data_IF_538482062896
#
_entry.id   IF_538482062896
#
_cell.length_a   1.000
_cell.length_b   1.000
_cell.length_c   1.000
_cell.angle_alpha   90.00
_cell.angle_beta   90.00
_cell.angle_gamma   90.00
#
_symmetry.space_group_name_H-M   'P 1'
#
loop_
_entity.id
_entity.type
_entity.pdbx_description
1 polymer ?
#
# COMPACT_ATOMS: atom_id res chain seq x y z
N UNK A 1 14.19 11.04 10.98
CA UNK A 1 12.85 9.94 10.78
C UNK A 1 12.77 9.18 11.47
N UNK A 2 11.98 8.85 13.08
CA UNK A 2 11.95 7.95 13.88
C UNK A 2 10.33 6.88 13.42
N UNK A 3 10.58 5.36 13.89
CA UNK A 3 9.66 4.76 13.21
C UNK A 3 8.52 4.82 14.51
N UNK A 4 7.19 5.24 14.25
CA UNK A 4 6.43 5.21 15.26
C UNK A 4 6.05 4.35 15.79
N UNK A 5 6.25 2.86 15.92
CA UNK A 5 5.87 2.06 16.43
C UNK A 5 7.29 1.53 17.49
N UNK A 6 8.65 1.37 17.23
CA UNK A 6 9.69 0.71 17.89
C UNK A 6 11.02 2.28 18.13
N UNK A 7 10.38 3.70 17.34
CA UNK A 7 11.38 4.85 18.00
C UNK A 7 12.80 4.55 17.40
N UNK A 8 13.08 3.36 16.34
CA UNK A 8 14.25 3.18 15.74
C UNK A 8 14.38 4.67 14.47
N UNK A 9 15.54 5.14 14.22
CA UNK A 9 16.47 5.36 13.36
C UNK A 9 16.15 4.67 11.87
N UNK A 10 15.84 3.43 12.11
CA UNK A 10 16.61 2.43 11.24
C UNK A 10 15.26 2.23 9.61
N UNK A 11 14.99 3.99 9.10
CA UNK A 11 13.93 3.62 8.17
C UNK A 11 14.89 4.13 7.00
N UNK A 12 14.35 2.91 5.75
CA UNK A 12 14.62 3.10 4.68
C UNK A 12 13.77 3.08 3.75
N UNK A 13 13.75 3.52 2.19
CA UNK A 13 12.94 3.80 1.66
C UNK A 13 13.26 2.63 0.24
N UNK A 14 12.54 1.98 0.14
CA UNK A 14 12.40 1.07 -1.44
C UNK A 14 11.20 1.11 -1.78
N UNK A 15 11.06 0.54 -3.56
CA UNK A 15 10.00 0.65 -4.09
C UNK A 15 9.44 -0.86 -4.23
N UNK A 16 8.40 -0.95 -4.22
CA UNK A 16 7.31 -2.15 -4.68
C UNK A 16 6.55 -1.93 -5.88
N UNK A 17 6.23 -3.57 -5.71
CA UNK A 17 4.92 -3.82 -6.81
C UNK A 17 3.38 -4.25 -5.85
N UNK A 18 2.71 -3.57 -5.54
CA UNK A 18 1.29 -3.88 -4.67
C UNK A 18 0.17 -4.16 -5.76
N UNK A 19 -0.14 -4.89 -5.56
CA UNK A 19 -1.75 -5.79 -6.58
C UNK A 19 -2.63 -5.75 -5.77
N UNK A 20 -3.39 -5.09 -5.44
CA UNK A 20 -4.47 -4.84 -4.94
C UNK A 20 -6.08 -5.88 -5.31
N UNK A 21 -6.32 -6.37 -4.34
CA UNK A 21 -7.34 -6.98 -5.09
C UNK A 21 -8.95 -6.64 -3.69
N UNK A 22 -10.22 -6.10 -4.43
CA UNK A 22 -11.19 -5.69 -3.70
C UNK A 22 -11.79 -6.98 -2.91
N UNK A 23 -12.50 -6.67 -1.93
CA UNK A 23 -12.91 -7.40 -0.83
C UNK A 23 -14.45 -7.91 -1.55
N UNK A 24 -14.16 -9.44 -0.95
CA UNK A 24 -15.59 -10.15 -0.95
C UNK A 24 -15.70 -10.68 -2.18
N UNK A 25 -16.41 -11.61 -1.77
CA UNK A 25 -17.00 -13.12 -2.81
C UNK A 25 -16.90 -12.67 -4.03
N UNK A 26 -18.05 -11.16 -4.32
CA UNK A 26 -18.33 -10.66 -5.59
C UNK A 26 -17.87 -10.26 -6.22
N UNK A 27 -15.91 -9.67 -5.88
CA UNK A 27 -15.25 -9.28 -6.59
C UNK A 27 -14.68 -10.59 -7.06
N UNK A 28 -14.89 -11.55 -6.95
CA UNK A 28 -13.42 -12.56 -7.67
C UNK A 28 -12.92 -12.23 -9.13
N UNK A 29 -14.05 -11.71 -10.03
CA UNK A 29 -14.01 -11.34 -11.27
C UNK A 29 -13.42 -10.09 -11.67
N UNK A 30 -13.16 -9.10 -10.56
CA UNK A 30 -12.60 -8.05 -11.06
C UNK A 30 -11.27 -8.11 -11.27
N UNK A 31 -10.52 -6.99 -11.77
CA UNK A 31 -9.55 -6.53 -12.29
C UNK A 31 -8.93 -6.17 -10.88
N UNK A 32 -7.87 -6.68 -10.27
CA UNK A 32 -7.04 -5.99 -9.34
C UNK A 32 -6.18 -4.43 -9.63
N UNK A 33 -6.12 -3.62 -8.52
CA UNK A 33 -5.27 -2.37 -9.01
C UNK A 33 -4.31 -2.26 -8.93
N UNK A 34 -2.84 -2.21 -9.94
CA UNK A 34 -1.71 -2.22 -9.95
C UNK A 34 -1.08 -1.09 -9.23
N UNK A 35 -0.36 -1.21 -7.90
CA UNK A 35 0.55 0.38 -7.69
C UNK A 35 1.83 -0.02 -7.59
N UNK A 36 2.49 0.79 -7.66
CA UNK A 36 4.06 1.26 -7.27
C UNK A 36 4.37 2.26 -6.31
N UNK A 37 4.09 2.21 -5.45
CA UNK A 37 4.44 3.40 -4.08
C UNK A 37 5.87 2.99 -3.60
N UNK A 38 6.30 3.99 -2.82
CA UNK A 38 7.68 4.17 -2.27
C UNK A 38 7.58 3.93 -1.17
N UNK A 39 8.07 2.61 -0.44
CA UNK A 39 7.86 2.14 1.00
C UNK A 39 8.75 2.68 1.84
N UNK A 40 8.02 2.74 3.21
CA UNK A 40 8.97 3.42 4.46
C UNK A 40 9.61 2.29 5.19
N UNK A 41 10.29 1.45 5.03
CA UNK A 41 9.88 0.69 6.01
C UNK A 41 11.07 0.52 7.13
N UNK A 42 11.09 0.38 8.30
CA UNK A 42 11.42 0.30 9.66
C UNK A 42 12.37 -1.04 9.53
N UNK A 43 13.95 -0.94 9.55
CA UNK A 43 14.41 -2.68 9.53
C UNK A 43 14.52 -3.43 10.25
N UNK A 44 14.02 -2.59 11.42
CA UNK A 44 14.30 -2.96 13.10
C UNK A 44 13.05 -3.63 13.49
N UNK A 45 12.19 -3.22 13.05
CA UNK A 45 9.97 -3.93 13.92
C UNK A 45 9.73 -4.63 12.99
N UNK A 46 9.86 -3.91 10.98
CA UNK A 46 9.32 -4.31 10.28
C UNK A 46 8.05 -3.35 9.56
N UNK A 47 7.72 -2.25 10.64
CA UNK A 47 6.90 -1.51 10.24
C UNK A 47 7.14 -0.73 9.20
N UNK A 48 6.01 -0.77 8.25
CA UNK A 48 5.82 -0.20 6.20
C UNK A 48 5.12 0.82 6.39
N UNK A 49 5.18 1.83 5.68
CA UNK A 49 4.25 3.14 5.43
C UNK A 49 4.47 3.13 4.17
N UNK A 50 3.52 3.88 3.39
CA UNK A 50 3.20 3.90 1.94
C UNK A 50 1.90 4.51 2.06
N UNK A 51 1.89 5.39 0.44
CA UNK A 51 0.60 6.10 0.06
C UNK A 51 0.36 5.40 -1.16
N UNK A 52 -1.10 5.49 -1.45
CA UNK A 52 -1.57 5.17 -3.18
C UNK A 52 -1.90 6.16 -3.61
N UNK A 53 -1.01 6.62 -4.81
CA UNK A 53 -0.99 7.46 -6.30
C UNK A 53 -2.68 7.95 -5.99
N UNK A 54 -2.86 9.47 -6.67
CA UNK A 54 -4.42 9.10 -6.43
C UNK A 54 -5.17 8.71 -7.85
N UNK A 55 -4.53 8.65 -8.81
CA UNK A 55 -5.06 7.91 -10.10
C UNK A 55 -5.51 6.83 -9.20
N UNK A 56 -4.60 5.88 -8.77
CA UNK A 56 -4.82 4.45 -8.41
C UNK A 56 -5.83 4.71 -6.99
N UNK A 57 -5.85 5.69 -6.27
CA UNK A 57 -6.76 6.02 -5.32
C UNK A 57 -8.38 6.08 -6.04
N UNK A 58 -8.47 6.78 -6.99
CA UNK A 58 -10.03 6.95 -7.78
C UNK A 58 -10.12 5.35 -8.38
N UNK A 59 -9.32 4.39 -9.01
CA UNK A 59 -9.67 3.26 -9.31
C UNK A 59 -10.30 2.50 -8.31
N UNK A 60 -9.72 2.82 -6.93
CA UNK A 60 -10.16 1.84 -6.09
C UNK A 60 -11.38 1.95 -5.54
N UNK A 61 -11.83 3.52 -5.45
CA UNK A 61 -12.95 3.99 -4.96
C UNK A 61 -13.65 3.53 -6.06
N UNK A 62 -13.38 3.52 -7.07
CA UNK A 62 -15.04 3.43 -8.19
C UNK A 62 -15.40 2.14 -7.90
N UNK A 63 -13.92 0.90 -7.79
CA UNK A 63 -14.32 -0.60 -7.84
C UNK A 63 -15.77 -0.47 -6.54
N UNK A 64 -15.66 0.00 -5.69
CA UNK A 64 -16.26 -0.30 -4.85
C UNK A 64 -17.77 0.68 -4.48
N UNK A 65 -17.51 1.48 -5.66
CA UNK A 65 -18.73 1.82 -5.53
C UNK A 65 -19.75 1.51 -6.43
N UNK A 66 -19.33 0.68 -7.81
CA UNK A 66 -19.54 -0.10 -8.21
C UNK A 66 -20.45 -1.41 -7.88
#
# INVERSE_FOLDING_TARGET
MVCKSCGSGSLTEFTAEIDIHFPGLKNLDKPTVLVFPKLLVCLKCGLTQFTIPEAELRQLAQGIAA
#
